data_IF_072005724276
#
_entry.id   IF_072005724276
#
_cell.length_a   1.000
_cell.length_b   1.000
_cell.length_c   1.000
_cell.angle_alpha   90.00
_cell.angle_beta   90.00
_cell.angle_gamma   90.00
#
_symmetry.space_group_name_H-M   'P 1'
#
loop_
_entity.id
_entity.type
_entity.pdbx_description
1 polymer ?
#
# COMPACT_ATOMS: atom_id res chain seq x y z
N UNK A 1 46.93 27.07 10.59
CA UNK A 1 46.61 25.67 9.86
C UNK A 1 45.70 25.31 8.24
N UNK A 2 44.48 26.41 8.76
CA UNK A 2 43.14 26.20 7.70
C UNK A 2 43.50 26.88 6.67
N UNK A 3 44.38 27.93 6.23
CA UNK A 3 45.01 28.52 5.23
C UNK A 3 45.62 27.99 3.91
N UNK A 4 46.14 26.81 4.52
CA UNK A 4 47.11 26.39 2.93
C UNK A 4 46.61 25.04 2.87
N UNK A 5 45.39 24.39 3.40
CA UNK A 5 44.81 23.06 2.39
C UNK A 5 43.52 23.82 1.77
N UNK A 6 43.02 24.88 1.46
CA UNK A 6 42.59 25.47 0.70
C UNK A 6 43.10 25.91 -0.94
N UNK A 7 44.66 26.32 -0.85
CA UNK A 7 45.50 26.30 -1.97
C UNK A 7 45.97 25.47 -2.73
N UNK A 8 46.12 24.01 -1.78
CA UNK A 8 46.67 22.50 -2.62
C UNK A 8 45.44 22.40 -3.46
N UNK A 9 43.99 22.57 -2.95
CA UNK A 9 43.18 21.97 -3.95
C UNK A 9 42.39 22.97 -5.11
N UNK A 10 43.05 24.17 -5.20
CA UNK A 10 42.58 25.00 -6.03
C UNK A 10 43.52 25.08 -6.94
N UNK A 11 45.10 24.75 -6.88
CA UNK A 11 46.03 23.63 -7.98
C UNK A 11 45.92 22.62 -8.26
N UNK A 12 44.76 21.61 -8.16
CA UNK A 12 44.45 20.67 -8.92
C UNK A 12 43.36 20.64 -10.02
N UNK A 13 42.68 21.71 -10.20
CA UNK A 13 41.64 21.87 -10.69
C UNK A 13 42.31 22.31 -12.69
N UNK A 14 43.15 22.85 -12.64
CA UNK A 14 44.03 23.04 -14.63
C UNK A 14 43.79 21.62 -15.26
N UNK A 15 43.95 20.20 -14.59
CA UNK A 15 44.32 19.07 -15.36
C UNK A 15 42.77 18.55 -15.82
N UNK A 16 41.45 19.18 -15.17
CA UNK A 16 40.83 18.50 -16.05
C UNK A 16 39.96 19.13 -17.39
N UNK A 17 40.96 19.87 -17.76
CA UNK A 17 40.15 20.56 -19.27
C UNK A 17 41.17 20.36 -20.45
N UNK A 18 40.70 19.61 -20.68
CA UNK A 18 40.70 19.59 -22.18
C UNK A 18 39.55 18.29 -23.02
N UNK A 19 38.66 18.97 -24.09
CA UNK A 19 37.74 18.18 -24.35
C UNK A 19 36.24 17.85 -23.90
N UNK A 20 35.16 18.61 -23.65
CA UNK A 20 34.25 18.73 -24.30
C UNK A 20 34.51 20.41 -24.69
N UNK A 21 33.90 20.46 -26.33
CA UNK A 21 33.27 21.09 -27.01
C UNK A 21 32.26 21.37 -27.03
N UNK A 22 31.83 22.83 -25.94
CA UNK A 22 30.05 22.60 -26.09
C UNK A 22 30.64 23.75 -27.08
N UNK A 23 29.70 23.12 -28.13
CA UNK A 23 29.16 24.73 -29.11
C UNK A 23 27.34 24.95 -28.63
N UNK A 24 27.33 26.24 -28.61
CA UNK A 24 26.37 26.89 -28.58
C UNK A 24 24.87 26.13 -27.71
N UNK A 25 24.70 25.67 -26.45
CA UNK A 25 23.21 25.61 -26.27
C UNK A 25 22.47 26.53 -25.84
N UNK A 26 21.33 26.99 -26.21
CA UNK A 26 20.26 28.21 -26.22
C UNK A 26 20.17 28.27 -24.98
N UNK A 27 20.02 29.41 -24.21
CA UNK A 27 19.31 30.01 -22.66
C UNK A 27 18.45 29.04 -22.76
N UNK A 28 18.21 27.98 -21.94
CA UNK A 28 17.05 26.71 -21.27
C UNK A 28 16.48 28.61 -20.86
N UNK A 29 14.77 28.60 -21.71
CA UNK A 29 13.98 29.26 -20.67
C UNK A 29 13.41 27.94 -19.52
N UNK A 30 12.84 28.80 -17.83
CA UNK A 30 12.53 28.28 -16.89
C UNK A 30 11.79 27.33 -17.60
N UNK A 31 12.27 26.14 -17.01
CA UNK A 31 10.45 24.70 -17.26
C UNK A 31 9.23 24.89 -16.86
N UNK A 32 8.77 25.40 -17.71
CA UNK A 32 7.26 24.94 -17.47
C UNK A 32 7.03 23.77 -17.25
N UNK A 33 6.71 23.81 -15.72
CA UNK A 33 6.21 22.67 -14.68
C UNK A 33 4.94 22.18 -15.58
N UNK A 34 5.13 20.90 -15.94
CA UNK A 34 4.07 20.56 -16.92
C UNK A 34 3.24 20.51 -15.87
N UNK A 35 2.07 20.92 -16.28
CA UNK A 35 0.81 21.11 -15.09
C UNK A 35 0.32 19.42 -14.85
N UNK A 36 0.64 19.29 -13.32
CA UNK A 36 0.06 18.76 -12.71
C UNK A 36 -1.33 18.31 -12.53
N UNK A 37 -1.67 17.39 -12.25
CA UNK A 37 -2.88 16.24 -12.75
C UNK A 37 -4.11 17.22 -13.14
N UNK A 38 -4.53 17.84 -13.95
CA UNK A 38 -5.56 18.55 -14.26
C UNK A 38 -6.91 18.41 -12.79
N UNK A 39 -6.71 19.14 -11.63
CA UNK A 39 -7.77 19.01 -11.15
C UNK A 39 -9.02 19.30 -11.55
N UNK A 40 -9.31 20.77 -12.21
CA UNK A 40 -10.30 20.49 -12.88
C UNK A 40 -11.07 19.81 -13.92
N UNK A 41 -10.29 18.72 -14.11
CA UNK A 41 -10.57 17.26 -15.09
C UNK A 41 -11.09 16.60 -14.19
N UNK A 42 -10.38 16.00 -13.07
CA UNK A 42 -10.74 14.88 -12.03
C UNK A 42 -12.14 15.29 -11.34
N UNK A 43 -12.34 16.48 -11.16
CA UNK A 43 -13.53 17.21 -9.96
C UNK A 43 -14.98 17.17 -11.02
N UNK A 44 -14.40 17.23 -12.51
CA UNK A 44 -15.70 17.19 -13.79
C UNK A 44 -15.47 15.76 -13.95
N UNK A 45 -14.82 14.62 -13.70
CA UNK A 45 -15.10 13.32 -14.29
C UNK A 45 -16.09 12.75 -13.72
N UNK A 46 -17.05 11.80 -13.95
CA UNK A 46 -17.75 11.32 -13.29
C UNK A 46 -17.41 10.27 -12.55
N UNK A 47 -15.88 9.50 -13.13
CA UNK A 47 -15.63 8.06 -12.39
C UNK A 47 -14.63 8.45 -10.68
N UNK A 48 -14.52 7.63 -10.11
CA UNK A 48 -13.61 7.55 -9.29
C UNK A 48 -12.37 7.41 -9.27
N UNK A 49 -11.47 8.16 -8.50
CA UNK A 49 -9.55 8.08 -8.61
C UNK A 49 -9.05 7.67 -7.50
N UNK A 50 -7.87 6.87 -7.58
CA UNK A 50 -7.34 6.58 -6.71
C UNK A 50 -5.72 6.90 -7.11
N UNK A 51 -5.21 7.96 -6.39
CA UNK A 51 -4.27 8.62 -6.83
C UNK A 51 -2.87 8.53 -6.32
N UNK A 52 -1.65 7.90 -6.00
CA UNK A 52 -0.39 7.61 -5.33
C UNK A 52 0.25 9.40 -5.43
N UNK A 53 0.22 10.45 -4.18
CA UNK A 53 0.21 11.49 -4.44
C UNK A 53 1.08 11.85 -3.22
N UNK A 54 2.46 11.21 -3.93
CA UNK A 54 3.97 12.05 -2.97
C UNK A 54 3.97 13.03 -2.21
N UNK A 55 3.26 14.36 -3.11
CA UNK A 55 3.52 15.48 -3.19
C UNK A 55 2.74 16.12 -2.36
N UNK A 56 1.26 15.48 -1.81
CA UNK A 56 0.04 15.67 -1.42
C UNK A 56 -0.51 16.81 -2.39
N UNK A 57 -0.17 17.52 -3.82
CA UNK A 57 -0.30 18.81 -4.51
C UNK A 57 -1.44 18.33 -5.13
N UNK A 58 -1.78 17.18 -5.51
CA UNK A 58 -3.31 16.94 -6.24
C UNK A 58 -3.95 16.90 -5.01
N UNK A 59 -4.04 16.59 -4.02
CA UNK A 59 -5.31 16.48 -2.67
C UNK A 59 -5.26 18.11 -2.15
N UNK A 60 -4.28 18.78 -2.35
CA UNK A 60 -4.69 20.04 -2.03
C UNK A 60 -5.49 20.96 -2.86
N UNK A 61 -4.97 20.98 -4.48
CA UNK A 61 -5.50 21.70 -5.20
C UNK A 61 -6.95 21.20 -5.54
N UNK A 62 -6.93 19.55 -5.16
CA UNK A 62 -8.54 19.35 -5.18
C UNK A 62 -9.22 20.00 -3.98
N UNK A 63 -9.14 19.77 -2.98
CA UNK A 63 -9.78 20.09 -1.76
C UNK A 63 -10.17 22.13 -1.86
N UNK A 64 -8.72 22.05 -2.11
CA UNK A 64 -8.95 24.11 -2.30
C UNK A 64 -10.28 24.20 -3.75
N UNK A 65 -9.94 23.86 -4.84
CA UNK A 65 -11.42 24.22 -5.59
C UNK A 65 -12.18 23.60 -5.46
N UNK A 66 -12.74 22.76 -4.81
CA UNK A 66 -14.03 22.03 -4.22
C UNK A 66 -14.75 23.19 -3.00
N UNK A 67 -13.77 24.00 -1.98
CA UNK A 67 -13.84 24.81 -1.43
C UNK A 67 -14.58 26.44 -1.89
N UNK A 68 -13.88 26.59 -2.86
CA UNK A 68 -13.49 27.84 -3.72
C UNK A 68 -14.87 27.67 -4.65
N UNK A 69 -15.32 26.50 -4.98
CA UNK A 69 -16.53 26.39 -6.21
C UNK A 69 -17.77 25.82 -5.53
N UNK A 70 -18.21 26.17 -4.03
CA UNK A 70 -18.99 25.29 -2.92
C UNK A 70 -19.58 24.35 -3.92
N UNK A 71 -18.84 23.17 -4.68
CA UNK A 71 -19.43 22.33 -5.69
C UNK A 71 -19.69 20.73 -4.61
N UNK A 72 -21.32 20.11 -4.40
CA UNK A 72 -21.62 19.47 -4.58
C UNK A 72 -20.95 18.37 -5.35
N UNK A 73 -19.13 18.53 -4.88
CA UNK A 73 -18.68 17.58 -5.51
C UNK A 73 -18.08 15.65 -5.02
N UNK A 74 -17.53 15.27 -5.55
CA UNK A 74 -16.81 13.49 -5.12
C UNK A 74 -16.62 13.73 -3.27
N UNK A 75 -17.16 13.08 -3.04
CA UNK A 75 -16.38 12.47 -1.75
C UNK A 75 -14.92 12.34 -2.35
N UNK A 76 -14.36 13.18 -1.28
CA UNK A 76 -12.51 13.20 -1.27
C UNK A 76 -12.09 13.13 -0.08
N UNK A 77 -11.07 11.70 -0.13
CA UNK A 77 -10.49 11.49 1.20
C UNK A 77 -8.78 11.43 0.70
N UNK A 78 -8.55 11.44 1.48
CA UNK A 78 -6.83 11.61 2.01
C UNK A 78 -6.11 10.13 3.07
N UNK A 79 -5.57 9.44 2.71
CA UNK A 79 -4.48 8.35 3.34
C UNK A 79 -3.33 7.93 3.08
N UNK A 80 -2.99 9.15 4.73
CA UNK A 80 -1.54 9.53 4.89
C UNK A 80 -1.02 9.18 5.96
N UNK A 81 -0.99 8.07 5.77
CA UNK A 81 -0.54 6.74 7.18
C UNK A 81 1.14 7.67 7.64
N UNK A 82 1.84 8.04 7.16
CA UNK A 82 2.96 8.37 7.94
C UNK A 82 2.93 9.93 8.33
N UNK A 83 1.73 10.37 7.74
CA UNK A 83 1.80 11.96 8.83
C UNK A 83 2.59 12.79 8.01
N UNK A 84 2.90 12.64 6.89
CA UNK A 84 3.09 13.52 5.86
C UNK A 84 2.76 14.49 5.59
N UNK A 85 1.61 15.63 6.38
CA UNK A 85 1.21 16.41 6.37
C UNK A 85 2.02 17.70 6.28
N UNK A 86 2.14 18.56 5.24
CA UNK A 86 3.49 19.41 4.78
C UNK A 86 3.03 20.69 5.54
N UNK A 87 4.18 20.69 6.30
CA UNK A 87 5.03 21.96 7.07
C UNK A 87 4.20 22.95 7.15
N UNK A 88 2.72 23.20 7.37
CA UNK A 88 1.63 23.97 7.81
C UNK A 88 0.19 23.75 8.26
N UNK A 89 -0.20 22.61 8.03
CA UNK A 89 -1.61 22.62 8.78
C UNK A 89 -1.62 20.65 8.92
N UNK A 90 -1.73 20.73 9.63
CA UNK A 90 -2.53 18.95 10.39
C UNK A 90 -3.60 18.69 9.47
N UNK A 91 -3.35 18.30 8.85
CA UNK A 91 -4.35 17.66 7.61
C UNK A 91 -4.22 16.30 8.03
N UNK A 92 -5.42 15.92 8.77
CA UNK A 92 -5.54 14.00 9.37
C UNK A 92 -5.99 13.45 7.89
N UNK A 93 -5.27 12.27 8.38
CA UNK A 93 -5.52 11.25 7.55
C UNK A 93 -6.44 10.56 7.64
N UNK A 94 -7.67 9.75 6.74
CA UNK A 94 -8.57 9.11 6.84
C UNK A 94 -8.30 7.62 6.89
N UNK A 95 -9.14 6.57 7.86
CA UNK A 95 -9.01 5.54 8.01
C UNK A 95 -9.34 4.40 7.06
N UNK A 96 -8.47 3.11 6.76
CA UNK A 96 -8.81 2.25 5.69
C UNK A 96 -8.24 1.21 6.95
N UNK A 97 -9.44 0.49 6.70
CA UNK A 97 -9.14 -1.27 7.30
C UNK A 97 -9.37 -2.18 6.94
N UNK A 98 -8.11 -2.95 6.52
CA UNK A 98 -7.87 -4.01 5.17
C UNK A 98 -8.64 -5.57 5.67
N UNK A 99 -9.40 -5.10 7.46
CA UNK A 99 -10.07 -6.37 7.73
C UNK A 99 -11.58 -5.91 7.32
N UNK A 100 -12.13 -5.16 7.09
CA UNK A 100 -13.55 -4.89 6.74
C UNK A 100 -13.52 -5.24 5.62
N UNK A 101 -13.04 -5.59 4.40
CA UNK A 101 -13.04 -6.69 3.14
C UNK A 101 -13.24 -8.23 3.91
N UNK A 102 -12.64 -8.39 4.22
CA UNK A 102 -12.91 -10.10 4.79
C UNK A 102 -14.46 -10.22 5.61
N UNK A 103 -15.18 -11.27 4.78
CA UNK A 103 -16.76 -11.81 5.02
C UNK A 103 -16.01 -12.46 6.31
N UNK A 104 -17.89 -12.29 7.24
CA UNK A 104 -17.77 -13.28 7.87
C UNK A 104 -18.46 -14.28 8.16
N UNK A 105 -18.87 -14.49 7.04
CA UNK A 105 -19.17 -15.63 6.48
C UNK A 105 -17.95 -16.70 6.43
N UNK A 106 -18.29 -18.45 6.93
CA UNK A 106 -17.79 -19.49 7.48
C UNK A 106 -16.94 -19.89 5.78
N UNK A 107 -17.92 -19.84 4.95
CA UNK A 107 -17.29 -20.22 3.80
C UNK A 107 -15.93 -19.63 2.92
N UNK A 108 -16.46 -17.83 2.81
CA UNK A 108 -15.72 -17.44 2.21
C UNK A 108 -14.61 -16.48 3.05
N UNK A 109 -14.29 -16.12 4.53
CA UNK A 109 -13.71 -15.80 5.01
C UNK A 109 -12.31 -16.09 4.90
N UNK A 110 -12.08 -17.52 4.83
CA UNK A 110 -10.40 -18.14 4.96
C UNK A 110 -10.57 -17.25 3.64
N UNK A 111 -10.64 -17.60 2.07
CA UNK A 111 -10.36 -16.91 1.02
C UNK A 111 -9.83 -15.00 1.11
N UNK A 112 -11.02 -14.70 1.56
CA UNK A 112 -10.56 -13.12 1.78
C UNK A 112 -9.33 -12.99 2.36
N UNK A 113 -9.01 -13.53 3.80
CA UNK A 113 -8.02 -13.82 4.77
C UNK A 113 -6.80 -14.22 3.76
N UNK A 114 -6.67 -15.26 3.04
CA UNK A 114 -5.56 -15.45 1.64
C UNK A 114 -5.20 -14.47 1.02
N UNK A 115 -6.30 -13.21 0.47
CA UNK A 115 -5.47 -12.22 -0.24
C UNK A 115 -4.40 -11.64 0.74
N UNK A 116 -4.66 -10.80 1.68
CA UNK A 116 -4.03 -10.27 2.59
C UNK A 116 -2.93 -10.87 3.09
N UNK A 117 -3.06 -12.27 3.08
CA UNK A 117 -1.57 -12.69 3.80
C UNK A 117 -0.97 -13.29 2.93
N UNK A 118 -0.89 -13.37 1.06
CA UNK A 118 -0.46 -13.83 0.27
C UNK A 118 0.35 -12.08 -0.04
N UNK A 119 -0.46 -11.22 -0.16
CA UNK A 119 0.18 -9.69 -0.01
C UNK A 119 1.66 -9.34 1.01
N UNK A 120 1.13 -9.89 2.33
CA UNK A 120 1.94 -9.60 3.39
C UNK A 120 3.48 -10.74 3.06
N UNK A 121 3.07 -12.05 3.01
CA UNK A 121 4.30 -12.70 2.46
C UNK A 121 4.14 -13.85 1.22
N UNK A 122 4.52 -12.64 0.42
CA UNK A 122 4.55 -13.69 -0.65
C UNK A 122 5.24 -14.56 -0.42
N UNK A 123 5.30 -16.16 -1.30
CA UNK A 123 6.03 -17.13 -1.57
C UNK A 123 6.83 -17.14 -3.08
N UNK A 124 6.06 -15.99 -4.23
CA UNK A 124 6.59 -16.30 -5.39
C UNK A 124 7.98 -15.60 -5.04
N UNK A 125 9.36 -16.64 -6.00
CA UNK A 125 10.53 -15.94 -6.33
C UNK A 125 11.38 -16.03 -5.26
N UNK A 126 10.93 -17.27 -4.01
CA UNK A 126 11.62 -17.37 -2.90
C UNK A 126 12.07 -19.00 -3.00
N UNK A 127 13.59 -19.24 -2.99
CA UNK A 127 13.94 -20.63 -3.62
C UNK A 127 13.30 -21.92 -2.05
N UNK A 128 13.29 -21.00 -1.04
CA UNK A 128 12.67 -22.14 -0.12
C UNK A 128 11.67 -21.70 0.99
N UNK A 129 9.99 -21.59 -0.02
CA UNK A 129 9.70 -20.51 0.75
C UNK A 129 8.39 -21.16 2.11
N UNK A 130 8.89 -22.03 2.71
CA UNK A 130 8.15 -22.98 3.68
C UNK A 130 8.04 -21.91 4.96
N UNK A 131 8.48 -21.03 5.35
CA UNK A 131 8.70 -19.81 6.62
C UNK A 131 7.41 -18.98 6.13
N UNK A 132 7.03 -18.64 4.74
CA UNK A 132 6.24 -17.94 4.82
C UNK A 132 5.20 -18.90 4.34
N UNK A 133 5.22 -19.59 4.20
CA UNK A 133 3.60 -20.46 4.19
C UNK A 133 3.86 -21.00 5.81
N UNK A 134 4.15 -21.12 6.29
CA UNK A 134 4.02 -21.12 7.83
C UNK A 134 3.32 -19.78 8.70
N UNK A 135 4.11 -19.00 7.95
CA UNK A 135 3.91 -17.42 8.31
C UNK A 135 2.36 -16.77 7.92
N UNK A 136 2.35 -17.19 7.05
CA UNK A 136 0.61 -17.30 6.40
C UNK A 136 -0.37 -17.71 7.27
N UNK A 137 -0.06 -19.30 7.56
CA UNK A 137 -0.59 -20.05 8.26
C UNK A 137 -1.04 -19.39 9.88
N UNK A 138 -0.26 -18.92 10.44
CA UNK A 138 -0.23 -18.18 11.21
C UNK A 138 -0.68 -16.38 11.78
N UNK A 139 -0.84 -16.17 10.55
CA UNK A 139 -1.87 -15.02 10.42
C UNK A 139 -2.90 -15.15 9.90
N UNK A 140 -3.69 -16.11 9.20
CA UNK A 140 -4.83 -17.00 8.72
C UNK A 140 -5.20 -16.98 10.17
N UNK A 141 -4.61 -18.31 11.61
CA UNK A 141 -5.20 -18.70 12.44
C UNK A 141 -5.56 -17.33 13.53
N UNK A 142 -4.37 -16.80 13.46
CA UNK A 142 -4.98 -15.48 14.30
C UNK A 142 -5.62 -14.10 13.69
N UNK A 143 -5.98 -14.35 12.33
CA UNK A 143 -6.69 -13.68 12.05
C UNK A 143 -8.32 -14.20 12.33
N UNK A 144 -8.62 -15.70 12.02
CA UNK A 144 -9.57 -16.37 12.67
C UNK A 144 -10.18 -16.11 13.62
N UNK A 145 -9.19 -16.58 14.77
CA UNK A 145 -9.50 -16.12 16.35
C UNK A 145 -9.89 -14.51 16.25
N UNK A 146 -9.42 -13.70 15.72
CA UNK A 146 -10.11 -11.79 15.73
C UNK A 146 -11.02 -11.80 15.48
N UNK A 147 -11.91 -12.93 13.70
CA UNK A 147 -13.13 -13.01 13.82
C UNK A 147 -13.83 -13.75 14.72
N UNK A 148 -13.87 -14.77 15.13
CA UNK A 148 -14.17 -15.91 16.03
C UNK A 148 -14.89 -14.81 17.37
N UNK A 149 -13.93 -13.86 17.86
CA UNK A 149 -13.76 -13.25 19.10
C UNK A 149 -14.88 -11.95 18.78
N UNK A 150 -14.93 -11.13 17.71
CA UNK A 150 -15.71 -9.86 17.66
C UNK A 150 -16.79 -10.00 18.29
N UNK A 151 -17.02 -11.10 17.90
CA UNK A 151 -18.94 -10.47 18.67
C UNK A 151 -18.83 -10.74 20.36
N UNK A 152 -18.06 -11.88 20.96
CA UNK A 152 -17.49 -11.54 22.71
C UNK A 152 -16.82 -10.28 23.25
N UNK A 153 -15.99 -9.70 21.96
CA UNK A 153 -15.23 -9.12 22.87
C UNK A 153 -15.49 -7.70 22.62
N UNK A 154 -16.44 -7.64 21.56
CA UNK A 154 -16.60 -6.00 20.59
C UNK A 154 -15.24 -5.29 20.34
N UNK A 155 -14.17 -5.85 20.33
CA UNK A 155 -13.12 -5.36 19.48
C UNK A 155 -13.76 -5.92 17.87
N UNK A 156 -13.68 -4.73 16.95
CA UNK A 156 -13.32 -5.09 15.59
C UNK A 156 -11.91 -5.43 15.20
N UNK A 157 -12.01 -6.37 14.66
CA UNK A 157 -10.33 -6.90 13.86
C UNK A 157 -9.85 -5.85 12.71
N UNK A 158 -8.09 -5.26 13.56
CA UNK A 158 -7.36 -4.56 12.73
C UNK A 158 -6.25 -5.17 12.80
N UNK A 159 -4.82 -4.54 11.70
CA UNK A 159 -3.88 -4.91 11.87
C UNK A 159 -3.18 -4.27 12.88
N UNK A 160 -3.59 -3.28 13.69
CA UNK A 160 -2.71 -2.97 14.87
C UNK A 160 -2.49 -4.12 15.99
N UNK A 161 -4.30 -4.52 16.26
CA UNK A 161 -5.08 -5.89 16.63
C UNK A 161 -4.19 -6.69 17.05
N UNK A 162 -3.86 -7.44 15.21
CA UNK A 162 -2.93 -8.40 15.42
C UNK A 162 -2.05 -8.83 16.02
N UNK A 163 -1.30 -7.51 15.38
CA UNK A 163 0.47 -7.12 15.65
C UNK A 163 0.65 -7.38 17.16
N UNK A 164 -0.59 -6.65 17.94
CA UNK A 164 -0.36 -6.77 19.43
C UNK A 164 -0.82 -7.99 20.03
N UNK A 165 -1.81 -8.93 19.76
CA UNK A 165 -1.74 -10.25 19.35
C UNK A 165 -0.19 -11.16 19.78
N UNK A 166 0.54 -10.87 18.26
CA UNK A 166 1.82 -11.46 18.30
C UNK A 166 3.12 -11.20 19.68
N UNK A 167 2.64 -10.11 20.22
CA UNK A 167 3.39 -9.91 21.52
C UNK A 167 2.85 -10.27 22.61
N UNK A 168 1.59 -10.79 23.30
CA UNK A 168 0.84 -11.22 24.27
C UNK A 168 1.74 -11.34 25.44
N UNK A 169 1.99 -11.12 26.25
CA UNK A 169 2.69 -11.55 27.23
C UNK A 169 3.90 -12.17 27.34
N UNK A 170 4.23 -11.70 26.42
CA UNK A 170 5.73 -11.83 25.87
C UNK A 170 6.07 -13.59 25.39
N UNK A 171 4.80 -14.36 25.46
CA UNK A 171 4.58 -15.68 24.74
C UNK A 171 3.46 -16.30 24.08
N UNK A 172 3.61 -16.50 23.01
CA UNK A 172 2.22 -16.47 21.80
C UNK A 172 1.78 -17.86 21.97
N UNK A 173 2.51 -18.74 22.72
CA UNK A 173 2.11 -20.55 22.49
C UNK A 173 1.07 -20.41 24.03
N UNK A 174 1.88 -20.37 25.07
CA UNK A 174 1.07 -19.81 26.24
C UNK A 174 -0.38 -19.19 26.16
N UNK A 175 -0.30 -18.02 25.11
CA UNK A 175 -1.28 -17.55 24.92
C UNK A 175 -2.62 -18.23 24.54
N UNK A 176 -2.13 -18.64 23.27
CA UNK A 176 -2.97 -19.76 22.12
C UNK A 176 -3.61 -21.35 23.15
N UNK A 177 -2.22 -21.84 24.49
CA UNK A 177 -2.81 -23.12 25.03
C UNK A 177 -3.87 -22.76 26.12
N UNK A 178 -4.21 -21.14 26.36
CA UNK A 178 -5.67 -20.63 27.32
C UNK A 178 -6.83 -20.56 26.06
N UNK A 179 -6.52 -19.71 25.10
CA UNK A 179 -7.66 -19.86 24.30
C UNK A 179 -8.34 -20.92 23.66
N UNK A 180 -7.26 -22.01 22.80
CA UNK A 180 -7.69 -22.99 23.15
C UNK A 180 -8.87 -23.87 24.40
N UNK A 181 -8.62 -23.47 25.11
CA UNK A 181 -9.70 -24.02 26.03
C UNK A 181 -10.89 -23.13 25.99
N UNK A 182 -11.13 -21.62 25.62
CA UNK A 182 -12.00 -21.28 25.61
C UNK A 182 -13.12 -21.43 25.29
N UNK A 183 -13.28 -22.39 24.78
CA UNK A 183 -14.63 -22.72 23.19
C UNK A 183 -15.09 -22.01 22.29
N UNK A 184 -14.66 -20.42 22.47
CA UNK A 184 -14.98 -19.47 21.32
C UNK A 184 -14.32 -19.29 20.09
N UNK A 185 -13.49 -20.41 19.55
CA UNK A 185 -13.14 -20.16 18.40
C UNK A 185 -13.95 -21.51 17.41
N UNK A 186 -13.60 -21.20 15.83
CA UNK A 186 -13.36 -22.49 15.42
C UNK A 186 -13.23 -23.25 15.58
N UNK A 187 -13.46 -24.54 14.97
CA UNK A 187 -12.47 -25.67 14.58
C UNK A 187 -11.67 -25.59 13.60
N UNK A 188 -11.70 -24.54 12.55
CA UNK A 188 -10.09 -24.05 11.68
C UNK A 188 -9.48 -23.71 12.70
N UNK A 189 -9.51 -22.49 13.43
CA UNK A 189 -8.81 -21.61 14.45
C UNK A 189 -8.36 -22.96 15.49
N UNK A 190 -9.02 -23.57 15.88
CA UNK A 190 -8.60 -24.48 17.13
C UNK A 190 -7.36 -25.38 16.33
N UNK A 191 -7.48 -26.11 15.41
CA UNK A 191 -7.09 -26.74 14.41
C UNK A 191 -5.13 -26.19 14.20
N UNK A 192 -5.57 -25.15 13.41
CA UNK A 192 -4.25 -24.57 13.23
C UNK A 192 -3.50 -24.07 14.58
N UNK A 193 -4.25 -23.51 16.09
CA UNK A 193 -3.82 -23.09 17.23
C UNK A 193 -3.06 -24.64 17.75
N UNK A 194 -3.12 -26.00 17.47
CA UNK A 194 -3.16 -27.05 18.46
C UNK A 194 -1.70 -27.34 17.66
N UNK A 195 -1.73 -26.98 15.88
CA UNK A 195 -0.72 -27.05 15.27
C UNK A 195 0.62 -26.75 15.62
N UNK A 196 0.17 -25.31 15.55
CA UNK A 196 1.38 -24.39 15.92
C UNK A 196 1.86 -24.72 17.70
N UNK A 197 1.05 -24.77 18.92
CA UNK A 197 0.99 -25.26 19.80
C UNK A 197 2.49 -25.89 19.80
N UNK A 198 2.19 -27.48 19.03
CA UNK A 198 3.24 -28.68 19.28
C UNK A 198 4.37 -28.43 18.40
N UNK A 199 4.65 -27.37 17.84
CA UNK A 199 6.03 -27.03 16.94
C UNK A 199 7.07 -27.00 18.34
N UNK A 200 8.28 -27.41 17.55
CA UNK A 200 9.20 -27.32 18.20
C UNK A 200 9.57 -25.57 18.50
N UNK A 201 10.18 -25.21 19.55
CA UNK A 201 10.31 -23.42 19.71
C UNK A 201 11.22 -22.79 19.19
N UNK A 202 12.09 -23.48 18.49
CA UNK A 202 13.11 -23.04 17.73
C UNK A 202 12.41 -22.62 16.48
N UNK A 203 11.59 -23.76 15.71
CA UNK A 203 10.75 -23.37 14.35
C UNK A 203 9.84 -22.13 14.96
N UNK A 204 9.20 -22.22 16.01
CA UNK A 204 8.23 -21.20 16.21
C UNK A 204 8.30 -20.01 16.27
N UNK A 205 9.78 -19.56 17.07
CA UNK A 205 10.54 -18.78 17.08
C UNK A 205 11.12 -18.20 15.58
N UNK A 206 11.53 -18.69 14.65
CA UNK A 206 11.61 -18.57 13.36
C UNK A 206 10.00 -17.83 12.41
N UNK A 207 9.66 -19.23 12.79
CA UNK A 207 8.23 -18.50 12.21
C UNK A 207 7.32 -17.35 12.57
N UNK A 208 7.29 -17.28 13.68
CA UNK A 208 7.26 -15.57 14.61
C UNK A 208 7.81 -14.31 13.72
N UNK A 209 8.85 -14.85 13.63
CA UNK A 209 10.07 -13.40 13.06
C UNK A 209 9.69 -13.03 11.96
N UNK A 210 9.44 -14.17 10.94
CA UNK A 210 8.82 -14.16 9.73
C UNK A 210 7.53 -13.57 9.76
N UNK A 211 6.53 -13.59 10.66
CA UNK A 211 4.94 -13.59 10.44
C UNK A 211 5.38 -11.65 11.00
N UNK A 212 6.14 -11.43 12.03
CA UNK A 212 6.31 -9.99 12.63
C UNK A 212 6.71 -9.02 11.56
N UNK A 213 7.80 -9.64 10.58
CA UNK A 213 8.89 -9.08 9.88
C UNK A 213 7.85 -7.62 9.05
N UNK A 214 6.97 -8.18 8.23
CA UNK A 214 6.03 -7.52 7.79
C UNK A 214 5.03 -6.54 8.24
N UNK A 215 5.17 -6.62 9.81
CA UNK A 215 3.84 -5.83 10.41
C UNK A 215 4.36 -5.09 11.30
N UNK A 216 6.16 -4.56 11.21
CA UNK A 216 6.64 -4.50 12.14
C UNK A 216 5.98 -2.42 11.25
N UNK A 217 5.87 -2.18 10.27
CA UNK A 217 4.98 -0.75 10.03
C UNK A 217 3.60 -0.21 10.79
N UNK A 218 2.81 -1.39 11.21
CA UNK A 218 1.85 -1.24 12.17
C UNK A 218 1.69 -1.25 13.28
N UNK A 219 3.29 -0.87 14.08
CA UNK A 219 3.57 -0.74 14.78
C UNK A 219 3.70 1.04 15.66
N UNK A 220 3.62 1.22 13.62
CA UNK A 220 3.75 3.11 14.53
C UNK A 220 2.70 3.64 14.57
N UNK A 221 2.38 4.38 15.49
CA UNK A 221 1.38 5.66 15.99
C UNK A 221 0.30 6.07 15.35
N UNK A 222 1.31 6.44 14.24
CA UNK A 222 0.30 6.91 13.16
C UNK A 222 -0.58 6.15 11.95
N UNK A 223 0.20 4.96 11.61
CA UNK A 223 -0.30 4.33 10.88
C UNK A 223 -1.40 3.55 11.88
N UNK A 224 -1.18 3.09 12.96
CA UNK A 224 -1.98 2.45 13.92
C UNK A 224 -3.29 3.20 13.70
N UNK A 225 -3.47 4.93 13.97
CA UNK A 225 -4.08 5.59 13.93
C UNK A 225 -5.20 5.76 12.25
N UNK A 226 -4.37 5.51 11.34
CA UNK A 226 -4.96 5.20 9.97
C UNK A 226 -5.56 3.73 10.14
N UNK A 227 -4.90 2.76 10.55
CA UNK A 227 -5.91 1.32 10.44
C UNK A 227 -7.23 0.69 11.34
N UNK A 228 -7.44 2.29 12.20
CA UNK A 228 -8.47 1.77 13.53
C UNK A 228 -9.97 1.60 12.88
N UNK A 229 -10.03 1.91 11.73
CA UNK A 229 -11.34 2.40 11.15
C UNK A 229 -11.63 2.05 9.56
N UNK A 230 -12.42 2.75 8.78
CA UNK A 230 -12.43 2.47 7.65
C UNK A 230 -13.55 3.94 7.25
N UNK A 231 -12.95 4.62 6.88
CA UNK A 231 -13.92 5.85 6.59
C UNK A 231 -14.40 6.12 4.88
N UNK A 232 -13.59 5.31 4.10
CA UNK A 232 -14.09 4.82 2.56
C UNK A 232 -13.93 3.46 2.41
N UNK A 233 -15.09 3.27 1.45
CA UNK A 233 -15.13 1.78 1.29
C UNK A 233 -14.65 1.61 -0.65
N UNK A 234 -13.90 0.67 -0.65
CA UNK A 234 -14.04 -0.02 -1.92
C UNK A 234 -14.48 -0.66 -2.67
N UNK A 235 -15.75 -0.88 -1.73
CA UNK A 235 -16.58 -1.45 -3.24
C UNK A 235 -17.36 -0.28 -3.27
N UNK A 236 -17.37 1.18 -3.15
CA UNK A 236 -18.36 2.15 -3.49
C UNK A 236 -17.83 2.51 -4.42
N UNK A 237 -16.33 2.43 -5.21
CA UNK A 237 -15.54 3.16 -6.21
C UNK A 237 -16.17 2.59 -7.44
N UNK A 238 -16.82 1.58 -7.97
CA UNK A 238 -17.94 1.66 -9.01
C UNK A 238 -19.29 1.77 -8.91
N UNK A 239 -19.46 2.24 -8.04
CA UNK A 239 -20.71 2.73 -7.39
C UNK A 239 -21.00 4.13 -7.39
N UNK A 240 -20.46 4.76 -6.69
CA UNK A 240 -20.27 6.52 -6.66
C UNK A 240 -19.29 7.12 -7.05
N UNK A 241 -19.08 8.55 -7.13
CA UNK A 241 -17.72 9.18 -7.62
C UNK A 241 -17.06 9.24 -6.22
N UNK A 242 -15.95 8.43 -6.26
CA UNK A 242 -14.33 9.08 -4.82
C UNK A 242 -13.65 9.33 -5.42
N UNK A 243 -12.62 10.11 -4.96
CA UNK A 243 -11.18 10.54 -5.00
C UNK A 243 -10.34 10.21 -3.55
N UNK A 244 -9.61 9.19 -3.64
CA UNK A 244 -8.53 8.79 -2.50
C UNK A 244 -7.47 8.94 -3.22
N UNK A 245 -6.62 9.82 -2.31
CA UNK A 245 -5.32 10.35 -2.25
C UNK A 245 -4.43 9.92 -1.40
N UNK A 246 -3.39 8.92 -1.74
CA UNK A 246 -2.70 8.03 -1.17
C UNK A 246 -1.33 8.98 -1.08
N UNK A 247 -1.11 9.32 0.03
CA UNK A 247 0.29 10.16 0.72
C UNK A 247 1.21 9.55 1.24
N UNK A 248 2.09 9.40 1.01
CA UNK A 248 3.37 8.81 1.86
C UNK A 248 4.86 10.22 0.67
N UNK A 249 5.98 10.13 2.41
CA UNK A 249 6.51 10.88 1.80
C UNK A 249 7.83 9.91 1.51
N UNK A 250 8.12 10.48 0.08
CA UNK A 250 9.39 10.02 -0.47
C UNK A 250 10.55 9.15 0.18
N UNK A 251 10.62 9.74 1.64
CA UNK A 251 11.90 9.20 2.24
C UNK A 251 11.16 7.93 3.10
N UNK A 252 10.02 7.55 3.42
CA UNK A 252 9.30 6.85 3.68
C UNK A 252 8.85 5.64 2.74
N UNK A 253 8.70 5.26 1.79
CA UNK A 253 8.24 4.58 0.72
C UNK A 253 9.19 3.57 1.28
N UNK A 254 9.94 2.92 1.28
CA UNK A 254 10.55 2.13 1.78
C UNK A 254 10.30 1.27 3.35
N UNK A 255 10.12 1.68 3.74
CA UNK A 255 9.63 1.83 5.11
C UNK A 255 8.03 1.49 5.23
N UNK A 256 7.46 1.96 4.31
CA UNK A 256 5.77 1.61 4.14
C UNK A 256 5.42 1.16 2.86
N UNK A 257 6.12 -0.14 2.10
CA UNK A 257 6.30 -0.54 1.06
C UNK A 257 5.29 -2.22 1.66
N UNK A 258 5.09 -2.36 2.33
CA UNK A 258 4.56 -3.53 2.90
C UNK A 258 3.07 -2.83 3.06
N UNK A 259 2.41 -1.85 3.62
CA UNK A 259 1.42 -1.05 4.03
C UNK A 259 0.72 -0.82 2.58
N UNK A 260 1.52 -0.06 1.95
CA UNK A 260 1.48 0.52 0.27
C UNK A 260 0.93 -0.27 -0.21
N UNK A 261 1.91 -1.50 -0.31
CA UNK A 261 1.45 -3.18 -1.06
C UNK A 261 0.40 -3.77 -1.07
N UNK A 262 -0.28 -3.74 0.44
CA UNK A 262 -1.69 -4.47 0.57
C UNK A 262 -2.74 -3.55 0.37
N UNK A 263 -2.62 -2.15 0.53
CA UNK A 263 -3.61 -1.01 -0.13
C UNK A 263 -3.80 -1.45 -1.20
N UNK A 264 -3.22 -1.43 -2.08
CA UNK A 264 -3.10 -1.85 -3.75
C UNK A 264 -3.81 -2.82 -4.30
N UNK A 265 -3.58 -4.07 -3.36
CA UNK A 265 -3.00 -5.40 -3.71
C UNK A 265 -5.34 -5.66 -3.08
N UNK A 266 -5.20 -4.81 -1.67
CA UNK A 266 -7.07 -5.13 -1.61
C UNK A 266 -7.29 -4.04 -2.71
N UNK A 267 -7.17 -3.31 -3.13
CA UNK A 267 -7.82 -2.31 -4.16
C UNK A 267 -8.32 -3.12 -5.23
N UNK A 268 -7.54 -3.57 -5.52
CA UNK A 268 -7.39 -4.32 -6.91
C UNK A 268 -8.56 -5.41 -6.78
N UNK A 269 -8.33 -6.46 -5.69
CA UNK A 269 -8.86 -7.12 -5.44
C UNK A 269 -10.45 -7.27 -5.57
N UNK A 270 -10.53 -6.03 -4.48
CA UNK A 270 -12.12 -5.81 -4.54
C UNK A 270 -12.77 -5.31 -5.26
N UNK A 271 -12.48 -4.71 -6.32
CA UNK A 271 -12.81 -4.17 -7.64
C UNK A 271 -12.70 -5.00 -8.49
N UNK A 272 -12.07 -6.69 -8.69
CA UNK A 272 -12.15 -7.78 -9.34
C UNK A 272 -13.27 -8.74 -8.94
N UNK A 273 -14.06 -8.50 -7.49
CA UNK A 273 -15.06 -9.28 -7.21
C UNK A 273 -16.20 -9.84 -8.21
N UNK A 274 -16.48 -8.78 -8.59
CA UNK A 274 -17.56 -8.76 -9.94
C UNK A 274 -17.24 -8.15 -11.19
N UNK A 275 -17.93 -8.25 -12.40
CA UNK A 275 -18.34 -7.73 -13.28
C UNK A 275 -19.22 -7.06 -13.93
N UNK A 276 -19.05 -6.09 -13.94
CA UNK A 276 -20.38 -4.71 -14.50
C UNK A 276 -21.26 -5.28 -15.16
N UNK A 277 -21.24 -6.46 -15.95
CA UNK A 277 -22.50 -7.36 -16.56
C UNK A 277 -23.43 -8.19 -15.67
N UNK A 278 -22.36 -8.44 -14.04
CA UNK A 278 -23.51 -9.25 -13.49
C UNK A 278 -23.70 -8.35 -12.31
N UNK A 279 -23.43 -7.43 -12.18
CA UNK A 279 -23.90 -6.23 -11.29
C UNK A 279 -24.25 -5.22 -11.98
N UNK A 280 -25.31 -4.64 -12.12
CA UNK A 280 -26.01 -3.42 -13.29
C UNK A 280 -25.20 -1.86 -12.26
N UNK A 281 -24.91 -2.10 -10.52
CA UNK A 281 -24.95 -0.70 -10.05
C UNK A 281 -23.58 -0.53 -10.43
N UNK A 282 -23.01 -1.30 -10.88
CA UNK A 282 -21.28 -0.72 -11.11
C UNK A 282 -21.21 -0.07 -12.24
N UNK A 283 -21.25 1.27 -11.97
CA UNK A 283 -21.77 2.62 -13.01
C UNK A 283 -20.25 3.40 -13.64
N UNK A 284 -19.51 3.02 -12.66
CA UNK A 284 -18.79 4.36 -12.55
C UNK A 284 -17.52 3.37 -13.08
N UNK A 285 -16.50 4.19 -13.21
CA UNK A 285 -15.13 3.27 -13.64
C UNK A 285 -14.26 3.81 -12.57
N UNK A 286 -13.51 2.97 -11.65
CA UNK A 286 -11.88 3.03 -10.88
C UNK A 286 -10.94 3.41 -11.65
N UNK A 287 -10.28 4.69 -11.90
CA UNK A 287 -8.83 4.88 -12.21
C UNK A 287 -7.69 4.95 -11.27
N UNK A 288 -6.85 4.16 -11.63
CA UNK A 288 -5.46 4.42 -11.09
C UNK A 288 -4.74 5.65 -11.23
N UNK A 289 -4.21 6.60 -10.84
CA UNK A 289 -3.60 7.65 -11.11
C UNK A 289 -1.95 7.71 -10.35
N UNK A 290 -1.04 7.41 -11.07
CA UNK A 290 0.35 7.35 -10.91
C UNK A 290 0.91 8.67 -11.14
N UNK A 291 1.38 9.28 -10.35
CA UNK A 291 2.34 10.67 -10.72
C UNK A 291 3.91 10.00 -10.57
N UNK A 292 4.64 11.12 -11.03
CA UNK A 292 6.07 10.82 -10.86
C UNK A 292 6.47 9.69 -10.26
N UNK A 293 6.04 9.36 -9.10
CA UNK A 293 6.06 7.87 -8.09
C UNK A 293 6.41 7.01 -9.06
N UNK A 294 6.14 6.45 -9.72
CA UNK A 294 5.89 5.35 -10.82
C UNK A 294 7.44 4.93 -11.06
N UNK A 295 7.89 5.64 -11.46
CA UNK A 295 9.55 5.51 -11.53
C UNK A 295 10.05 5.08 -10.20
N UNK A 296 9.69 5.59 -9.10
CA UNK A 296 10.29 5.04 -7.95
C UNK A 296 9.59 3.68 -7.55
N UNK A 297 8.20 3.30 -7.75
CA UNK A 297 7.82 2.20 -7.78
C UNK A 297 8.26 1.24 -8.22
N UNK A 298 8.50 1.53 -9.52
CA UNK A 298 9.53 -0.23 -9.92
C UNK A 298 10.69 -0.39 -9.15
N UNK A 299 11.04 0.12 -8.41
CA UNK A 299 12.34 0.05 -7.36
C UNK A 299 11.86 -1.36 -6.21
N UNK A 300 10.49 -1.05 -5.92
CA UNK A 300 10.07 -1.57 -5.07
C UNK A 300 8.78 -2.55 -5.53
N UNK A 301 8.94 -4.00 -4.56
CA UNK A 301 8.23 -5.04 -4.95
C UNK A 301 6.52 -4.49 -5.31
N UNK A 302 6.57 -3.04 -4.57
CA UNK A 302 5.03 -1.99 -4.75
C UNK A 302 5.05 -2.17 -6.23
N UNK A 303 5.90 -2.36 -7.24
CA UNK A 303 5.67 -1.40 -8.32
C UNK A 303 5.49 -3.13 -9.28
N UNK A 304 5.40 -3.69 -9.04
CA UNK A 304 5.34 -5.32 -9.41
C UNK A 304 3.93 -5.83 -9.18
N UNK A 305 3.24 -5.64 -8.28
CA UNK A 305 1.85 -5.57 -7.62
C UNK A 305 0.83 -4.57 -8.61
N UNK A 306 1.08 -3.66 -8.48
CA UNK A 306 1.06 -1.99 -9.04
C UNK A 306 1.13 -2.44 -10.78
N UNK A 307 1.99 -2.63 -11.26
CA UNK A 307 2.26 -2.87 -12.70
C UNK A 307 1.53 -4.10 -13.33
N UNK A 308 1.80 -5.75 -12.56
CA UNK A 308 1.09 -6.58 -13.07
C UNK A 308 -0.69 -6.69 -13.10
N UNK A 309 -0.75 -5.89 -12.01
CA UNK A 309 -2.47 -5.83 -11.69
C UNK A 309 -2.62 -4.21 -12.32
N UNK A 310 -2.21 -3.49 -12.34
CA UNK A 310 -2.85 -1.74 -13.05
C UNK A 310 -2.52 -1.90 -14.72
N UNK A 311 -1.43 -2.22 -15.17
CA UNK A 311 -1.11 -2.07 -16.14
C UNK A 311 -1.16 -3.27 -17.36
N UNK A 312 -0.94 -4.49 -16.96
CA UNK A 312 -0.52 -5.65 -17.68
C UNK A 312 -2.17 -6.35 -18.17
N UNK A 313 -2.53 -6.63 -17.66
CA UNK A 313 -3.93 -7.60 -17.09
C UNK A 313 -4.59 -6.73 -18.23
N UNK A 314 -5.08 -7.69 -18.96
CA UNK A 314 -6.19 -7.39 -20.19
C UNK A 314 -7.14 -7.57 -19.58
N UNK A 315 -7.79 -8.03 -18.11
CA UNK A 315 -8.91 -8.45 -17.68
C UNK A 315 -9.42 -7.00 -17.13
N UNK A 316 -8.87 -5.72 -16.87
CA UNK A 316 -9.12 -5.46 -16.16
C UNK A 316 -10.20 -3.72 -17.22
N UNK A 317 -10.23 -4.06 -18.26
CA UNK A 317 -11.27 -3.03 -18.99
C UNK A 317 -12.43 -4.16 -18.41
N UNK A 318 -12.95 -5.05 -18.55
CA UNK A 318 -13.97 -6.02 -18.59
C UNK A 318 -14.17 -5.40 -16.91
N UNK A 319 -13.50 -5.17 -16.37
CA UNK A 319 -14.25 -4.71 -14.74
C UNK A 319 -14.34 -3.16 -14.64
N UNK A 320 -14.13 -2.23 -15.39
CA UNK A 320 -14.17 -0.70 -16.03
C UNK A 320 -13.29 -0.40 -14.47
N UNK A 321 -12.22 -0.81 -14.86
CA UNK A 321 -10.67 -0.90 -14.15
C UNK A 321 -10.15 0.24 -15.00
N UNK A 322 -9.06 1.28 -14.55
CA UNK A 322 -8.08 1.61 -15.63
C UNK A 322 -6.63 2.17 -14.60
N UNK A 323 -6.17 2.56 -15.44
CA UNK A 323 -4.67 3.49 -14.74
C UNK A 323 -4.25 4.36 -15.83
N UNK A 324 -4.05 5.31 -15.54
CA UNK A 324 -3.38 6.69 -15.98
C UNK A 324 -1.81 6.84 -15.68
N UNK A 325 -1.11 6.94 -16.02
CA UNK A 325 0.48 7.28 -15.66
C UNK A 325 1.07 8.89 -15.92
N UNK A 326 1.42 9.53 -15.41
CA UNK A 326 2.17 10.61 -15.39
C UNK A 326 3.26 10.64 -15.37
N UNK A 327 3.83 10.35 -16.04
CA UNK A 327 5.70 10.76 -16.16
C UNK A 327 6.11 12.17 -17.04
N UNK A 328 6.88 12.61 -15.71
CA UNK A 328 6.89 14.55 -16.29
C UNK A 328 8.47 13.81 -16.50
N UNK A 329 9.48 12.83 -16.65
CA UNK A 329 10.77 12.71 -17.02
C UNK A 329 10.28 11.47 -18.12
N UNK A 330 10.82 11.89 -19.14
CA UNK A 330 10.83 10.20 -20.32
C UNK A 330 11.68 9.13 -19.40
N UNK A 331 10.63 7.54 -19.61
CA UNK A 331 10.98 6.67 -19.13
C UNK A 331 12.75 6.63 -19.83
N UNK A 332 13.58 6.11 -18.98
CA UNK A 332 14.67 5.23 -19.72
C UNK A 332 13.93 3.90 -19.73
N UNK A 333 13.35 3.22 -20.54
CA UNK A 333 12.70 2.50 -20.73
C UNK A 333 14.14 1.33 -20.61
N UNK A 334 14.26 0.43 -19.68
CA UNK A 334 15.22 -0.82 -19.23
C UNK A 334 15.83 -1.28 -20.70
N UNK A 335 17.15 -0.80 -21.88
CA UNK A 335 17.54 -1.32 -23.14
C UNK A 335 17.37 -3.16 -22.65
N UNK A 336 16.39 -3.51 -23.30
CA UNK A 336 17.22 -5.12 -23.42
C UNK A 336 18.52 -5.20 -23.81
N UNK A 337 19.47 -5.19 -22.65
CA UNK A 337 20.80 -6.08 -22.62
C UNK A 337 20.82 -6.97 -21.40
N UNK A 338 20.33 -7.91 -21.66
CA UNK A 338 20.69 -9.23 -20.92
C UNK A 338 19.84 -10.63 -21.73
N UNK A 339 19.95 -10.80 -22.96
CA UNK A 339 19.16 -11.83 -23.56
C UNK A 339 20.17 -12.14 -24.76
N UNK A 340 21.27 -12.27 -24.95
CA UNK A 340 21.95 -12.67 -25.90
C UNK A 340 23.55 -13.70 -25.53
N UNK A 341 23.17 -14.68 -24.75
CA UNK A 341 24.07 -15.86 -24.98
C UNK A 341 23.94 -17.04 -23.92
#
# INVERSE_FOLDING_TARGET
MIKNAKKTLLSMIPKIKKKLIIEDCPVMKPFEIPELIDTSSLIQSTDSHVCLDMTLLSYLKTIDFKNHDQLSGPEVYLFAPDDCATGNENIPTHRWNPFHYISRDATNRIGDIQVIANSLYPTSNIKEPALQIFARKLFTSLTLWMLDTEKVTGVTPTMPCLLDIAYVEGDLKKWMEREVKNNSISEECLNEFNDFISYPNETFISVLATFITPLTVFADPTVRMALNGNDFDFDDLRRKKIDIFVGIHPLNLKRFEPLITLFFDQLAYVNTRVIPEEDPTLTHRCKLLLDNSFVLLNQFSLGKSITHFWEESKFRTQYNLHSLVINLEPLQCPTNENFTN
#
